data_IF_302134754901
#
_entry.id   IF_302134754901
#
_cell.length_a   1.000
_cell.length_b   1.000
_cell.length_c   1.000
_cell.angle_alpha   90.00
_cell.angle_beta   90.00
_cell.angle_gamma   90.00
#
_symmetry.space_group_name_H-M   'P 1'
#
loop_
_entity.id
_entity.type
_entity.pdbx_description
1 polymer ?
#
# COMPACT_ATOMS: atom_id res chain seq x y z
N UNK A 1 -5.83 9.51 -8.92
CA UNK A 1 -6.53 8.99 -8.08
C UNK A 1 -5.09 9.24 -6.95
N UNK A 2 -5.43 9.33 -5.74
CA UNK A 2 -4.19 9.69 -4.41
C UNK A 2 -3.66 8.14 -4.00
N UNK A 3 -2.40 8.20 -4.01
CA UNK A 3 -1.67 7.24 -3.11
C UNK A 3 -0.96 7.39 -2.58
N UNK A 4 -0.07 6.82 -1.25
CA UNK A 4 0.86 6.88 -0.83
C UNK A 4 2.00 5.91 -0.91
N UNK A 5 3.07 6.33 -1.06
CA UNK A 5 4.42 5.60 -1.64
C UNK A 5 5.43 5.43 -0.32
N UNK A 6 5.60 4.61 -0.01
CA UNK A 6 6.85 4.48 1.35
C UNK A 6 8.29 3.82 0.41
N UNK A 7 9.13 4.88 0.40
CA UNK A 7 10.22 4.61 -0.25
C UNK A 7 11.47 4.78 0.81
N UNK A 8 12.69 4.22 0.64
CA UNK A 8 13.81 4.44 1.19
C UNK A 8 15.22 5.03 0.48
N UNK A 9 15.35 6.58 1.59
CA UNK A 9 16.12 7.12 0.50
C UNK A 9 17.54 6.57 0.67
N UNK A 10 18.76 7.58 0.28
CA UNK A 10 19.96 6.58 0.66
C UNK A 10 20.67 6.28 1.53
N UNK A 11 20.31 6.51 2.61
CA UNK A 11 20.35 6.19 3.53
C UNK A 11 19.58 5.32 4.24
N UNK A 12 18.95 4.31 4.06
CA UNK A 12 17.90 3.28 4.08
C UNK A 12 17.10 4.07 4.93
N UNK A 13 16.62 4.96 4.83
CA UNK A 13 15.48 5.81 6.40
C UNK A 13 14.53 5.65 5.06
N UNK A 14 13.33 5.23 5.83
CA UNK A 14 11.84 5.68 4.71
C UNK A 14 11.12 6.48 5.14
N UNK A 15 10.62 6.96 4.18
CA UNK A 15 9.55 8.31 3.97
C UNK A 15 8.32 7.73 3.48
N UNK A 16 6.98 8.41 3.97
CA UNK A 16 6.17 8.54 3.36
C UNK A 16 5.95 9.89 2.01
N UNK A 17 5.45 9.30 0.99
CA UNK A 17 5.16 10.17 -0.26
C UNK A 17 3.92 10.18 -0.62
N UNK A 18 3.19 11.14 -0.52
CA UNK A 18 2.32 11.83 -1.20
C UNK A 18 2.39 11.51 -2.90
N UNK A 19 1.45 10.74 -3.77
CA UNK A 19 1.43 10.46 -5.10
C UNK A 19 -0.21 10.33 -5.46
N UNK A 20 -0.15 10.74 -6.84
CA UNK A 20 -1.02 10.52 -7.84
C UNK A 20 -1.22 9.53 -8.96
N UNK A 21 -1.60 8.93 -8.85
CA UNK A 21 -2.04 8.04 -10.55
C UNK A 21 -2.91 8.59 -11.57
N UNK A 22 -2.40 8.80 -12.44
CA UNK A 22 -3.34 9.38 -13.75
C UNK A 22 -4.15 8.56 -14.15
N UNK A 23 -5.49 8.87 -14.01
CA UNK A 23 -6.73 8.13 -14.71
C UNK A 23 -7.14 8.91 -15.77
N UNK A 24 -7.88 8.36 -16.95
CA UNK A 24 -8.26 8.58 -18.19
C UNK A 24 -9.50 7.87 -18.27
N UNK A 25 -10.55 8.75 -19.22
CA UNK A 25 -11.65 8.05 -19.40
C UNK A 25 -11.38 7.15 -20.81
N UNK A 26 -11.81 6.16 -20.62
CA UNK A 26 -11.77 4.88 -21.70
C UNK A 26 -12.94 3.99 -21.86
N UNK A 27 -13.29 3.61 -22.48
CA UNK A 27 -14.72 2.35 -23.12
C UNK A 27 -14.03 0.95 -22.30
N UNK A 28 -13.34 0.78 -21.21
CA UNK A 28 -12.91 -0.05 -20.78
C UNK A 28 -13.92 -1.35 -20.78
N UNK A 29 -15.35 -1.17 -20.61
CA UNK A 29 -15.99 -2.54 -20.50
C UNK A 29 -16.82 -2.36 -21.72
N UNK A 30 -17.29 -1.71 -22.99
CA UNK A 30 -18.45 -1.74 -23.74
C UNK A 30 -19.75 -3.00 -23.39
N UNK A 31 -20.66 -2.84 -23.43
CA UNK A 31 -21.38 -1.35 -23.69
C UNK A 31 -21.74 -0.52 -22.54
N UNK A 32 -20.92 -0.39 -21.33
CA UNK A 32 -20.85 -0.10 -20.31
C UNK A 32 -20.53 1.54 -20.89
N UNK A 33 -21.04 2.16 -19.90
CA UNK A 33 -20.53 3.42 -20.08
C UNK A 33 -18.87 4.06 -20.13
N UNK A 34 -17.88 4.73 -20.41
CA UNK A 34 -16.78 5.02 -19.98
C UNK A 34 -16.55 5.47 -19.24
N UNK A 35 -15.47 4.87 -18.10
CA UNK A 35 -15.00 5.58 -17.10
C UNK A 35 -13.49 5.97 -16.79
N UNK A 36 -12.96 6.14 -16.25
CA UNK A 36 -11.67 7.06 -15.80
C UNK A 36 -10.49 5.59 -15.10
N UNK A 37 -9.85 5.01 -15.70
CA UNK A 37 -9.20 4.19 -15.56
C UNK A 37 -7.08 4.51 -15.57
N UNK A 38 -6.43 3.77 -15.12
CA UNK A 38 -5.09 4.11 -15.00
C UNK A 38 -4.24 3.36 -16.32
N UNK A 39 -3.31 3.79 -16.95
CA UNK A 39 -2.87 2.34 -17.78
C UNK A 39 -2.47 1.47 -17.36
N UNK A 40 -2.24 0.22 -17.67
CA UNK A 40 -2.31 -0.62 -16.91
C UNK A 40 -0.47 -0.99 -16.88
N UNK A 41 -0.39 -1.51 -15.18
CA UNK A 41 1.15 -1.53 -14.54
C UNK A 41 0.89 -3.32 -14.98
N UNK A 42 2.12 -3.49 -14.77
CA UNK A 42 2.32 -5.17 -14.87
C UNK A 42 2.17 -5.33 -13.27
N UNK A 43 1.72 -7.00 -12.95
CA UNK A 43 1.17 -7.25 -11.83
C UNK A 43 1.72 -9.02 -12.02
N UNK A 44 2.80 -9.76 -11.20
CA UNK A 44 2.91 -11.17 -11.11
C UNK A 44 2.09 -12.33 -10.20
N UNK A 45 1.80 -11.53 -9.40
CA UNK A 45 0.77 -12.30 -8.01
C UNK A 45 -0.14 -11.31 -7.47
N UNK A 46 -1.41 -11.60 -6.97
CA UNK A 46 -2.16 -11.55 -6.15
C UNK A 46 -2.41 -12.36 -4.71
N UNK A 47 -2.26 -11.48 -3.26
CA UNK A 47 -2.09 -12.38 -2.54
C UNK A 47 -3.07 -11.25 -1.39
N UNK A 48 -4.12 -12.18 -0.74
CA UNK A 48 -4.92 -11.36 -0.25
C UNK A 48 -4.54 -11.88 1.12
N UNK A 49 -5.05 -10.58 2.19
CA UNK A 49 -4.11 -10.87 3.66
C UNK A 49 -5.45 -10.75 4.42
N UNK A 50 -5.37 -11.38 5.59
CA UNK A 50 -6.44 -10.85 6.96
C UNK A 50 -4.82 -10.45 8.07
N UNK A 51 -4.87 -9.00 8.85
CA UNK A 51 -3.97 -9.09 9.63
C UNK A 51 -5.03 -8.81 10.97
N UNK A 52 -5.24 -9.70 11.52
CA UNK A 52 -5.80 -9.70 13.07
C UNK A 52 -5.69 -8.69 14.10
N UNK A 53 -6.85 -8.09 14.40
CA UNK A 53 -7.11 -7.41 15.59
C UNK A 53 -5.88 -7.36 17.21
N UNK A 54 -4.88 -6.40 17.27
CA UNK A 54 -3.91 -6.37 18.22
C UNK A 54 -3.10 -6.52 17.55
N UNK A 55 -2.86 -6.85 16.60
CA UNK A 55 -1.10 -7.23 15.68
C UNK A 55 -0.40 -6.40 15.63
N UNK A 56 1.08 -6.76 16.03
CA UNK A 56 1.84 -5.66 15.65
C UNK A 56 3.22 -6.41 15.25
N UNK A 57 3.47 -5.71 14.09
CA UNK A 57 4.57 -5.95 13.32
C UNK A 57 5.56 -4.89 13.61
N UNK A 58 7.07 -5.47 14.07
CA UNK A 58 8.32 -4.89 14.14
C UNK A 58 8.59 -4.43 12.55
N UNK A 59 9.50 -3.26 13.03
CA UNK A 59 10.48 -3.25 12.02
C UNK A 59 11.59 -3.98 11.54
N UNK A 60 9.89 -3.87 9.85
CA UNK A 60 10.39 -4.74 8.25
C UNK A 60 10.32 -4.03 7.49
N UNK A 61 11.91 -4.29 6.11
CA UNK A 61 10.98 -3.86 4.98
C UNK A 61 9.82 -4.68 4.50
N UNK A 62 9.39 -4.15 2.72
CA UNK A 62 8.50 -4.69 2.41
C UNK A 62 9.04 -5.96 1.41
N UNK A 63 8.82 -7.09 1.51
CA UNK A 63 9.19 -8.43 1.01
C UNK A 63 9.13 -8.38 -0.44
N UNK A 64 8.16 -7.77 -1.00
CA UNK A 64 8.00 -7.33 -2.44
C UNK A 64 8.15 -5.97 -2.46
N UNK A 65 8.12 -5.39 -4.41
CA UNK A 65 7.57 -4.26 -4.78
C UNK A 65 6.23 -4.61 -5.19
N UNK A 66 5.30 -3.78 -4.29
CA UNK A 66 4.02 -4.55 -4.24
C UNK A 66 2.90 -3.09 -4.20
N UNK A 67 1.87 -3.10 -4.80
CA UNK A 67 0.95 -2.13 -4.05
C UNK A 67 0.38 -3.26 -2.75
N UNK A 68 0.08 -2.26 -1.75
CA UNK A 68 -0.73 -2.95 -0.34
C UNK A 68 -2.65 -1.86 -0.42
N UNK A 69 -3.42 -2.69 -0.93
CA UNK A 69 -4.90 -2.43 -1.12
C UNK A 69 -5.47 -2.48 0.23
N UNK A 70 -6.08 -1.85 0.76
CA UNK A 70 -6.44 -1.65 2.57
C UNK A 70 -8.05 -2.00 2.26
N UNK A 71 -9.12 -2.54 2.30
CA UNK A 71 -10.34 -2.86 2.34
C UNK A 71 -11.21 -2.79 3.90
N UNK A 72 -10.58 -3.35 4.63
CA UNK A 72 -11.25 -3.28 6.24
C UNK A 72 -10.16 -2.63 7.49
N UNK A 73 -10.43 -2.26 8.64
CA UNK A 73 -10.16 -2.24 9.45
C UNK A 73 -8.93 -0.53 9.63
N UNK A 74 -7.87 -0.52 10.70
CA UNK A 74 -7.08 0.90 11.06
C UNK A 74 -5.64 0.32 11.05
N UNK A 75 -4.75 0.70 10.13
CA UNK A 75 -3.49 0.46 10.30
C UNK A 75 -2.72 1.69 10.68
N UNK A 76 -1.90 1.63 11.78
CA UNK A 76 -0.77 2.69 12.50
C UNK A 76 0.55 2.66 11.58
N UNK A 77 1.08 3.18 10.57
CA UNK A 77 2.21 2.91 10.33
C UNK A 77 2.98 3.94 10.32
N UNK A 78 4.33 3.83 11.54
CA UNK A 78 5.44 4.52 11.20
C UNK A 78 6.71 3.94 10.61
N UNK A 79 7.39 4.97 9.76
CA UNK A 79 8.13 5.21 8.88
C UNK A 79 9.34 5.55 9.26
N UNK A 80 11.13 5.19 9.06
CA UNK A 80 12.25 5.51 9.82
C UNK A 80 12.17 7.43 10.12
N UNK A 81 11.81 7.61 9.63
CA UNK A 81 11.59 9.31 9.63
C UNK A 81 11.26 9.96 10.88
N UNK A 82 10.27 8.77 11.73
CA UNK A 82 9.42 9.09 12.61
C UNK A 82 8.25 9.71 12.27
N UNK A 83 7.72 10.04 11.03
CA UNK A 83 6.38 10.33 10.68
C UNK A 83 5.74 8.33 10.97
N UNK A 84 4.28 9.11 11.23
CA UNK A 84 2.91 8.00 11.54
C UNK A 84 2.32 8.64 10.85
N UNK A 85 1.25 7.44 10.33
CA UNK A 85 0.04 7.59 9.58
C UNK A 85 -0.59 6.74 10.03
N UNK A 86 -2.08 6.96 9.91
CA UNK A 86 -3.13 5.91 10.40
C UNK A 86 -4.03 5.49 8.98
N UNK A 87 -3.84 4.35 8.25
CA UNK A 87 -4.35 4.05 7.17
C UNK A 87 -5.90 3.88 7.50
N UNK A 88 -6.49 4.04 6.33
CA UNK A 88 -8.13 3.76 6.71
C UNK A 88 -8.85 2.70 5.36
N UNK A 89 -9.79 2.47 5.81
CA UNK A 89 -10.18 1.53 4.01
C UNK A 89 -10.20 2.06 2.89
N UNK A 90 -9.81 1.88 2.12
CA UNK A 90 -10.06 2.42 0.89
C UNK A 90 -8.15 2.86 0.53
N UNK A 91 -7.41 3.09 1.81
CA UNK A 91 -6.12 3.26 1.34
C UNK A 91 -5.35 2.58 0.48
N UNK A 92 -4.42 2.93 -0.41
CA UNK A 92 -3.47 1.98 -1.52
C UNK A 92 -2.19 2.84 -0.90
N UNK A 93 -1.04 1.80 -0.54
CA UNK A 93 0.10 1.96 -0.94
C UNK A 93 1.08 1.17 -1.79
N UNK A 94 1.84 2.12 -2.44
CA UNK A 94 2.87 1.43 -2.77
C UNK A 94 4.48 1.27 -2.10
N UNK A 95 4.46 -0.01 -1.86
CA UNK A 95 5.64 -0.27 -0.96
C UNK A 95 7.01 -0.55 -1.87
N UNK A 96 7.68 0.51 -2.01
CA UNK A 96 8.56 0.41 -2.58
C UNK A 96 10.48 0.23 -2.00
N UNK A 97 10.01 0.34 -0.06
CA UNK A 97 11.14 0.29 0.83
C UNK A 97 11.79 -1.54 0.65
N UNK A 98 12.39 -2.23 0.18
CA UNK A 98 12.68 -3.01 -0.23
C UNK A 98 14.04 -3.67 0.43
N UNK A 99 14.70 -2.95 1.06
CA UNK A 99 15.92 -2.61 1.57
C UNK A 99 15.93 -1.87 2.92
N UNK A 100 16.81 -2.32 3.95
CA UNK A 100 16.71 -0.97 5.07
C UNK A 100 16.29 -1.44 6.67
N UNK A 101 15.56 -0.95 7.03
CA UNK A 101 15.38 -0.91 8.57
C UNK A 101 13.35 -1.17 8.14
N UNK A 102 13.37 -0.79 7.21
CA UNK A 102 11.63 -0.59 6.50
C UNK A 102 10.69 -0.08 7.35
N UNK A 103 9.37 -0.32 8.08
CA UNK A 103 8.33 0.53 8.66
C UNK A 103 7.98 -0.23 9.65
N UNK A 104 7.31 0.05 10.29
CA UNK A 104 6.40 -0.53 11.56
C UNK A 104 5.19 -0.16 11.92
N UNK A 105 4.39 -1.52 11.75
CA UNK A 105 2.88 -1.42 11.59
C UNK A 105 2.47 -1.72 13.14
N UNK A 106 1.15 -1.81 13.49
CA UNK A 106 0.56 -1.89 14.60
C UNK A 106 -1.29 -1.83 13.99
N UNK A 107 -1.97 -2.89 14.23
CA UNK A 107 -3.53 -3.17 14.01
C UNK A 107 -3.93 -1.63 15.01
N UNK A 108 -4.93 -1.17 14.81
CA UNK A 108 -5.66 -0.55 15.67
C UNK A 108 -7.29 -0.79 15.84
N UNK A 109 -7.98 -0.66 17.36
CA UNK A 109 -8.94 -0.52 17.23
C UNK A 109 -9.34 -2.13 17.09
N UNK A 110 -10.50 -2.91 16.94
CA UNK A 110 -11.19 -4.18 17.43
C UNK A 110 -11.36 -4.62 16.27
N UNK A 111 -10.83 -4.20 14.99
CA UNK A 111 -11.31 -5.18 13.74
C UNK A 111 -10.06 -5.59 13.22
N UNK A 112 -10.22 -6.38 12.27
CA UNK A 112 -8.93 -7.09 11.81
C UNK A 112 -8.62 -6.02 10.56
N UNK A 113 -7.58 -6.26 10.01
CA UNK A 113 -6.89 -5.23 8.73
C UNK A 113 -7.07 -6.37 7.77
N UNK A 114 -7.62 -6.33 6.87
CA UNK A 114 -7.85 -6.92 5.30
C UNK A 114 -7.56 -6.34 3.86
N UNK A 115 -7.25 -6.89 3.18
CA UNK A 115 -6.93 -6.37 1.57
C UNK A 115 -6.41 -7.37 0.81
N UNK A 116 -5.38 -6.67 0.05
CA UNK A 116 -5.11 -7.28 -0.97
C UNK A 116 -3.75 -6.66 -1.08
N UNK A 117 -2.53 -7.70 -1.12
CA UNK A 117 -0.90 -7.33 -1.50
C UNK A 117 -1.25 -7.78 -3.47
N UNK A 118 -0.44 -6.38 -4.40
CA UNK A 118 -0.79 -6.85 -5.93
C UNK A 118 1.04 -6.38 -6.26
N UNK A 119 1.18 -7.50 -6.40
CA UNK A 119 3.35 -7.72 -6.59
C UNK A 119 3.53 -7.57 -8.00
N UNK A 120 4.64 -6.55 -8.19
CA UNK A 120 5.28 -6.48 -9.35
C UNK A 120 6.32 -7.76 -9.64
N UNK A 121 6.18 -8.03 -10.76
CA UNK A 121 7.26 -8.68 -11.65
C UNK A 121 8.69 -8.18 -10.71
N UNK A 122 9.63 -9.34 -10.45
CA UNK A 122 11.03 -8.96 -9.65
C UNK A 122 12.13 -9.56 -11.28
#
# INVERSE_FOLDING_TARGET
MDVVVIVSDSEGVTHFVDSTVELTAQPFAPPAVPFEVSAPFPASHGVFFCIPAGWYGDWHPSPAHQYFVQTTGLLEVTVGDGEVRVLAPGTVVLLEDLTGRGHLTRVLGDDDVSGVFVQFPT
#
